data_IF_741716843714
#
_entry.id   IF_741716843714
#
_cell.length_a   1.000
_cell.length_b   1.000
_cell.length_c   1.000
_cell.angle_alpha   90.00
_cell.angle_beta   90.00
_cell.angle_gamma   90.00
#
_symmetry.space_group_name_H-M   'P 1'
#
loop_
_entity.id
_entity.type
_entity.pdbx_description
1 polymer ?
#
# COMPACT_ATOMS: atom_id res chain seq x y z
N UNK A 1 4.62 8.54 3.73
CA UNK A 1 5.74 8.85 4.56
C UNK A 1 5.69 10.78 4.70
N UNK A 2 6.40 10.85 5.79
CA UNK A 2 5.99 12.22 5.85
C UNK A 2 7.27 13.57 5.95
N UNK A 3 7.17 14.16 5.55
CA UNK A 3 8.49 15.45 5.55
C UNK A 3 7.80 16.63 6.02
N UNK A 4 8.36 16.99 7.50
CA UNK A 4 7.88 18.21 8.92
C UNK A 4 8.20 19.54 7.43
N UNK A 5 7.00 20.35 7.17
CA UNK A 5 7.32 21.55 6.10
C UNK A 5 7.69 21.53 4.98
N UNK A 6 8.02 20.74 4.50
CA UNK A 6 8.28 20.38 2.66
C UNK A 6 7.27 20.73 1.85
N UNK A 7 6.67 21.79 0.76
CA UNK A 7 5.48 21.55 0.15
C UNK A 7 6.13 21.09 -1.14
N UNK A 8 7.10 19.78 -1.06
CA UNK A 8 7.34 18.89 -2.10
C UNK A 8 6.65 17.44 -1.73
N UNK A 9 5.85 17.12 -3.46
CA UNK A 9 5.10 15.50 -2.98
C UNK A 9 6.20 14.53 -3.43
N UNK A 10 7.15 15.54 -4.08
CA UNK A 10 8.75 14.19 -4.65
C UNK A 10 9.88 15.42 -4.61
N UNK A 11 10.52 14.15 -4.09
CA UNK A 11 12.29 14.99 -4.24
C UNK A 11 12.90 14.45 -5.14
N UNK A 12 13.50 15.46 -5.85
CA UNK A 12 15.09 14.91 -7.11
C UNK A 12 15.97 14.29 -6.81
N UNK A 13 16.25 14.34 -5.02
CA UNK A 13 17.72 13.65 -4.97
C UNK A 13 17.28 12.25 -4.04
N UNK A 14 15.55 11.66 -3.94
CA UNK A 14 15.70 10.70 -3.55
C UNK A 14 15.55 9.18 -4.76
N UNK A 15 16.40 8.80 -4.38
CA UNK A 15 17.11 7.69 -5.45
C UNK A 15 15.25 6.66 -5.85
N UNK A 16 14.58 6.26 -4.66
CA UNK A 16 13.43 5.41 -4.49
C UNK A 16 12.20 6.08 -5.20
N UNK A 17 12.53 7.19 -5.78
CA UNK A 17 11.34 8.24 -6.36
C UNK A 17 9.90 8.21 -5.32
N UNK A 18 10.42 8.04 -3.72
CA UNK A 18 9.58 8.47 -2.49
C UNK A 18 8.71 9.39 -2.88
N UNK A 19 7.02 9.28 -2.96
CA UNK A 19 6.69 10.05 -2.11
C UNK A 19 6.37 10.74 -0.69
N UNK A 20 7.30 11.90 -0.41
CA UNK A 20 7.24 12.55 0.71
C UNK A 20 5.70 13.68 1.15
N UNK A 21 4.81 13.74 2.08
CA UNK A 21 3.91 14.68 2.62
C UNK A 21 4.47 15.42 3.49
N UNK A 22 3.47 16.86 3.20
CA UNK A 22 4.25 17.85 4.42
C UNK A 22 3.27 17.51 5.75
N UNK A 23 3.59 17.37 6.82
CA UNK A 23 2.89 17.40 8.04
C UNK A 23 3.08 18.62 8.65
N UNK A 24 2.24 19.06 9.50
CA UNK A 24 1.83 20.04 10.04
C UNK A 24 0.71 19.85 10.79
N UNK A 25 1.01 20.39 12.63
CA UNK A 25 -0.43 19.74 13.63
C UNK A 25 0.00 20.96 14.63
N UNK A 26 -0.30 21.26 14.95
CA UNK A 26 -0.41 23.03 16.53
C UNK A 26 1.18 23.05 17.31
N UNK A 27 2.01 22.42 16.70
CA UNK A 27 3.36 21.89 17.56
C UNK A 27 4.46 22.66 16.89
N UNK A 28 4.84 23.54 17.50
CA UNK A 28 6.14 24.61 16.38
C UNK A 28 6.58 24.53 15.68
N UNK A 29 7.40 24.39 14.94
CA UNK A 29 7.96 23.91 13.90
C UNK A 29 9.25 24.84 13.77
N UNK A 30 10.65 24.40 13.34
CA UNK A 30 12.13 24.49 13.88
C UNK A 30 12.98 24.56 12.58
N UNK A 31 13.12 25.72 11.94
CA UNK A 31 14.44 25.49 11.11
C UNK A 31 15.50 24.73 11.33
N UNK A 32 16.41 23.97 11.06
CA UNK A 32 17.78 23.11 11.25
C UNK A 32 18.80 23.77 10.38
N UNK A 33 20.10 24.42 11.61
CA UNK A 33 21.17 25.13 11.22
C UNK A 33 21.98 24.26 10.91
N UNK A 34 22.03 22.58 10.73
CA UNK A 34 23.14 22.35 10.37
C UNK A 34 23.04 20.81 9.17
N UNK A 35 23.56 21.07 7.53
CA UNK A 35 22.98 20.13 7.21
C UNK A 35 23.33 18.62 7.61
N UNK A 36 22.59 17.71 6.73
CA UNK A 36 23.09 16.13 7.20
C UNK A 36 23.36 15.54 5.75
N UNK A 37 23.97 14.50 5.83
CA UNK A 37 23.85 13.61 4.42
C UNK A 37 23.35 12.95 4.44
N UNK A 38 22.52 12.58 3.30
CA UNK A 38 21.91 11.47 3.20
C UNK A 38 22.40 9.60 3.53
N UNK A 39 23.55 9.61 3.33
CA UNK A 39 24.47 8.56 3.48
C UNK A 39 24.61 8.29 5.03
N UNK A 40 24.24 9.25 5.80
CA UNK A 40 24.60 8.89 7.34
C UNK A 40 23.59 7.95 7.77
N UNK A 41 22.74 7.93 6.76
CA UNK A 41 20.93 6.84 7.37
C UNK A 41 21.26 5.68 5.79
N UNK A 42 20.89 4.63 6.77
CA UNK A 42 20.62 3.22 5.70
C UNK A 42 19.99 3.06 4.73
N UNK A 43 18.64 3.84 4.77
CA UNK A 43 17.60 4.21 3.86
C UNK A 43 17.90 5.25 2.72
N UNK A 44 18.90 5.88 3.16
CA UNK A 44 19.17 7.35 2.19
C UNK A 44 17.76 8.33 1.83
N UNK A 45 16.78 8.78 2.94
CA UNK A 45 16.20 9.73 3.26
C UNK A 45 16.27 10.95 2.19
N UNK A 46 16.07 11.60 1.55
CA UNK A 46 15.67 12.93 1.17
C UNK A 46 16.32 14.20 2.33
N UNK A 47 17.48 14.83 2.05
CA UNK A 47 18.19 15.73 2.62
C UNK A 47 17.29 16.96 2.95
N UNK A 48 16.39 17.27 2.13
CA UNK A 48 15.31 18.19 2.51
C UNK A 48 14.56 18.03 4.13
N UNK A 49 14.18 16.62 3.96
CA UNK A 49 13.11 15.70 5.15
C UNK A 49 14.05 16.55 6.25
N UNK A 50 15.14 16.77 6.62
CA UNK A 50 15.53 17.31 7.38
C UNK A 50 15.41 19.07 7.87
N UNK A 51 15.30 20.14 6.84
CA UNK A 51 15.26 21.26 6.77
C UNK A 51 14.66 21.92 7.98
N UNK A 52 13.72 21.24 8.12
CA UNK A 52 12.65 21.49 9.46
C UNK A 52 12.61 20.23 10.21
N UNK A 53 11.70 20.45 11.63
CA UNK A 53 10.94 19.78 12.84
C UNK A 53 10.50 20.44 13.45
N UNK A 54 9.39 19.57 13.85
CA UNK A 54 8.29 19.49 14.88
C UNK A 54 8.98 19.33 16.59
N UNK A 55 8.82 20.44 17.24
CA UNK A 55 9.10 20.13 18.73
C UNK A 55 8.33 20.87 19.55
N UNK A 56 8.74 20.93 21.03
CA UNK A 56 7.80 21.79 22.09
C UNK A 56 8.92 22.29 22.96
N UNK A 57 8.45 22.85 23.98
CA UNK A 57 8.94 23.64 24.95
C UNK A 57 9.83 22.47 25.71
N UNK A 58 10.71 23.71 26.43
CA UNK A 58 11.71 22.59 27.62
C UNK A 58 10.79 21.65 28.66
N UNK A 59 11.22 20.23 28.43
CA UNK A 59 10.53 20.05 29.65
C UNK A 59 9.69 19.14 29.44
N UNK A 60 8.50 19.94 27.73
CA UNK A 60 7.19 19.07 27.59
C UNK A 60 7.58 17.85 26.85
N UNK A 61 6.53 16.91 26.76
CA UNK A 61 6.64 15.68 25.99
C UNK A 61 5.82 16.20 24.60
N UNK A 62 6.60 15.81 23.64
CA UNK A 62 5.98 16.21 22.03
C UNK A 62 5.15 14.77 22.18
N UNK A 63 3.64 15.67 21.67
CA UNK A 63 2.81 14.43 21.44
C UNK A 63 2.34 14.24 19.76
N UNK A 64 1.98 13.63 19.03
CA UNK A 64 2.10 14.33 17.87
C UNK A 64 0.82 13.16 17.38
N UNK A 65 -0.40 13.32 16.65
CA UNK A 65 -0.76 12.03 16.13
C UNK A 65 -0.78 11.78 14.20
N UNK A 66 0.27 10.67 14.22
CA UNK A 66 0.69 10.72 13.10
C UNK A 66 1.05 8.86 12.71
N UNK A 67 0.04 8.32 11.36
CA UNK A 67 -0.60 9.42 10.73
C UNK A 67 -1.57 10.04 10.30
N UNK A 68 -2.45 10.74 10.04
CA UNK A 68 -3.50 11.62 9.84
C UNK A 68 -4.74 10.93 9.61
N UNK A 69 -4.58 9.43 9.27
CA UNK A 69 -5.62 8.64 9.04
C UNK A 69 -5.27 7.17 9.58
N UNK A 70 -7.08 6.35 9.81
CA UNK A 70 -6.88 5.62 10.35
C UNK A 70 -6.05 4.33 9.53
N UNK A 71 -5.51 3.45 10.46
CA UNK A 71 -4.78 2.56 9.75
C UNK A 71 -5.46 1.36 10.27
N UNK A 72 -5.30 -0.09 9.05
CA UNK A 72 -5.92 -1.35 9.58
C UNK A 72 -5.13 -1.82 10.37
N UNK A 73 -5.58 -2.58 11.30
CA UNK A 73 -4.94 -3.51 12.25
C UNK A 73 -3.79 -4.60 11.98
N UNK A 74 -2.70 -4.14 11.61
CA UNK A 74 -1.92 -5.18 11.31
C UNK A 74 -0.50 -4.92 11.82
N UNK A 75 0.74 -5.51 10.87
CA UNK A 75 2.26 -5.39 11.19
C UNK A 75 2.60 -3.76 10.29
N UNK A 76 3.30 -2.95 10.80
CA UNK A 76 4.19 -1.68 9.93
C UNK A 76 5.35 -1.88 10.16
N UNK A 77 5.80 -1.34 9.15
CA UNK A 77 7.23 -0.89 9.40
C UNK A 77 7.08 0.61 9.62
N UNK A 78 7.55 0.99 10.68
CA UNK A 78 7.84 2.52 11.10
C UNK A 78 9.22 2.95 10.95
N UNK A 79 9.64 4.07 10.81
CA UNK A 79 11.21 4.82 10.46
C UNK A 79 10.82 6.25 11.09
N UNK A 80 11.50 6.64 11.73
CA UNK A 80 11.58 8.06 12.65
C UNK A 80 13.19 8.70 12.37
N UNK A 81 12.93 9.83 11.80
CA UNK A 81 14.45 10.66 11.68
C UNK A 81 14.10 11.76 12.86
N UNK A 82 15.53 11.82 13.12
CA UNK A 82 15.73 13.29 14.21
C UNK A 82 17.11 13.95 14.07
N UNK A 83 17.06 15.07 14.57
CA UNK A 83 18.25 15.64 14.23
C UNK A 83 17.98 16.90 15.44
N UNK A 84 19.17 17.15 16.31
CA UNK A 84 19.06 18.35 16.86
C UNK A 84 19.30 19.55 15.61
N UNK A 85 18.65 20.82 15.84
CA UNK A 85 18.66 21.98 15.13
C UNK A 85 19.12 22.72 15.00
N UNK A 86 20.10 23.09 16.34
CA UNK A 86 21.28 23.66 16.38
C UNK A 86 22.50 23.79 15.81
N UNK A 87 23.12 25.03 15.51
CA UNK A 87 24.66 24.83 15.23
C UNK A 87 25.60 23.79 15.50
N UNK A 88 26.61 22.77 14.88
CA UNK A 88 26.97 21.47 16.10
C UNK A 88 28.04 22.08 16.88
N UNK A 89 27.93 21.13 18.07
CA UNK A 89 28.51 22.18 18.92
C UNK A 89 28.52 20.12 19.75
N UNK A 90 29.33 20.53 20.68
CA UNK A 90 29.36 19.47 21.64
C UNK A 90 28.38 19.43 22.33
N UNK A 91 27.14 20.21 22.27
CA UNK A 91 26.23 20.75 23.30
C UNK A 91 25.04 20.61 22.48
N UNK A 92 25.05 20.60 21.34
CA UNK A 92 23.69 20.12 20.36
C UNK A 92 23.49 18.59 20.45
N UNK A 93 22.86 18.53 21.28
CA UNK A 93 21.83 17.12 21.74
C UNK A 93 20.89 17.25 22.36
N UNK A 94 19.70 16.07 22.24
CA UNK A 94 19.04 15.72 22.72
C UNK A 94 18.74 14.73 23.26
N UNK A 95 18.28 14.27 24.79
CA UNK A 95 17.88 13.03 24.91
C UNK A 95 16.45 12.73 25.42
N UNK A 96 15.86 11.83 25.05
CA UNK A 96 14.23 11.50 25.22
C UNK A 96 13.85 9.96 24.88
N UNK A 97 12.90 9.55 25.75
CA UNK A 97 12.11 8.13 25.34
C UNK A 97 10.88 8.56 23.86
N UNK A 98 10.57 7.60 23.03
CA UNK A 98 10.02 7.54 22.08
C UNK A 98 8.89 6.29 22.25
N UNK A 99 7.68 6.59 22.45
CA UNK A 99 6.55 5.69 22.56
C UNK A 99 5.81 5.73 21.42
N UNK A 100 5.04 4.82 20.80
CA UNK A 100 3.95 4.65 20.26
C UNK A 100 2.33 3.75 20.61
N UNK A 101 1.33 4.95 20.98
CA UNK A 101 0.38 4.44 21.35
C UNK A 101 0.26 3.44 22.39
N UNK A 102 1.27 4.21 23.71
CA UNK A 102 1.96 3.98 24.66
C UNK A 102 2.62 3.26 25.00
N UNK A 103 3.09 2.30 24.00
CA UNK A 103 4.01 1.60 24.22
C UNK A 103 5.58 1.93 23.81
N UNK A 104 6.38 1.85 24.69
CA UNK A 104 7.72 1.72 23.92
C UNK A 104 8.32 1.51 23.02
N UNK A 105 9.08 2.39 21.98
CA UNK A 105 9.44 2.01 20.87
C UNK A 105 11.01 2.49 20.80
N UNK A 106 11.27 3.45 21.33
CA UNK A 106 12.93 3.34 21.80
C UNK A 106 12.86 4.29 22.98
N UNK A 107 14.36 3.78 23.90
CA UNK A 107 14.76 4.42 25.12
C UNK A 107 15.70 4.85 25.06
N UNK A 108 16.09 5.95 26.23
CA UNK A 108 17.23 7.08 26.19
C UNK A 108 17.97 7.28 24.36
N UNK A 109 17.33 7.99 23.78
CA UNK A 109 17.40 8.25 22.09
C UNK A 109 18.26 9.31 22.39
N UNK A 110 19.63 9.39 22.06
CA UNK A 110 20.12 10.51 21.69
C UNK A 110 20.48 11.19 20.69
N UNK A 111 19.76 11.88 20.01
CA UNK A 111 19.48 13.03 19.32
C UNK A 111 20.58 13.81 18.88
N UNK A 112 21.63 13.97 17.70
CA UNK A 112 22.90 14.81 17.81
C UNK A 112 22.26 15.78 16.67
N UNK A 113 22.90 16.92 15.79
CA UNK A 113 23.44 17.34 14.94
C UNK A 113 23.84 16.78 13.80
N UNK A 114 24.20 15.53 13.87
CA UNK A 114 24.48 14.89 12.78
C UNK A 114 23.54 13.60 11.96
N UNK A 115 22.21 13.97 13.16
CA UNK A 115 20.79 12.61 12.89
C UNK A 115 21.17 11.57 13.54
N UNK A 116 19.76 11.25 13.02
CA UNK A 116 19.72 9.22 14.20
C UNK A 116 18.42 9.05 13.54
N UNK A 117 18.33 7.82 13.16
CA UNK A 117 17.21 7.29 12.51
C UNK A 117 16.86 6.43 13.71
N UNK A 118 15.34 5.95 14.23
CA UNK A 118 14.86 4.62 14.45
C UNK A 118 13.99 4.11 14.01
N UNK A 119 14.06 2.81 13.79
CA UNK A 119 13.08 2.19 13.49
C UNK A 119 12.58 0.72 13.82
N UNK A 120 10.94 0.49 13.43
CA UNK A 120 10.85 -0.69 13.97
C UNK A 120 10.60 -1.84 12.59
N UNK A 121 10.96 -2.55 12.41
CA UNK A 121 10.64 -3.79 11.55
C UNK A 121 8.99 -4.03 11.10
N UNK A 122 8.61 -4.48 12.32
CA UNK A 122 7.73 -5.24 12.35
C UNK A 122 6.59 -4.52 13.97
N UNK A 123 5.75 -3.62 13.37
CA UNK A 123 5.22 -2.95 14.87
C UNK A 123 3.78 -3.15 14.49
N UNK A 124 2.78 -3.57 15.49
CA UNK A 124 1.35 -3.50 15.44
C UNK A 124 0.61 -2.23 15.61
N UNK A 125 0.08 -1.93 14.79
CA UNK A 125 -1.18 -0.76 14.76
C UNK A 125 -2.39 -0.56 14.03
N UNK A 126 -3.44 0.04 15.00
CA UNK A 126 -4.55 -0.32 14.47
C UNK A 126 -5.01 1.14 14.95
N UNK A 127 -6.14 1.43 14.42
CA UNK A 127 -6.71 3.09 14.18
C UNK A 127 -5.79 4.16 14.25
N UNK A 128 -6.24 5.63 15.07
CA UNK A 128 -4.82 6.32 15.34
C UNK A 128 -3.95 5.94 15.92
N UNK A 129 -3.20 6.37 15.45
CA UNK A 129 -1.60 6.62 15.85
C UNK A 129 -0.66 7.77 16.45
N UNK A 130 -0.50 7.86 17.69
CA UNK A 130 -0.11 8.49 18.74
C UNK A 130 1.23 8.38 18.95
N UNK A 131 2.01 9.37 18.40
CA UNK A 131 3.91 9.35 18.77
C UNK A 131 4.08 10.16 20.02
N UNK A 132 4.53 9.77 20.80
CA UNK A 132 4.94 10.67 22.30
C UNK A 132 6.09 10.52 22.55
N UNK A 133 6.52 11.53 22.32
CA UNK A 133 8.31 11.58 22.75
C UNK A 133 8.33 12.47 24.25
N UNK A 134 9.23 11.92 25.44
CA UNK A 134 9.23 12.52 26.86
C UNK A 134 11.07 12.55 26.92
N UNK A 135 11.19 13.81 27.00
CA UNK A 135 12.51 14.30 26.98
C UNK A 135 12.90 13.70 28.94
N UNK A 136 14.47 13.65 28.51
CA UNK A 136 14.74 13.01 30.32
C UNK A 136 15.14 14.21 30.93
N UNK A 137 14.97 13.64 32.03
CA UNK A 137 15.17 14.75 33.22
C UNK A 137 16.35 15.88 32.71
N UNK A 138 16.17 17.33 33.15
CA UNK A 138 17.28 18.20 32.71
C UNK A 138 17.48 18.82 31.17
N UNK A 139 16.63 18.35 30.35
CA UNK A 139 16.90 18.30 29.16
C UNK A 139 16.69 19.89 29.06
N UNK A 140 17.69 20.76 28.20
CA UNK A 140 17.51 21.76 28.20
C UNK A 140 16.76 22.29 26.66
N UNK A 141 16.33 21.46 26.24
CA UNK A 141 15.31 21.66 24.85
C UNK A 141 14.68 20.50 24.98
N UNK A 142 13.66 20.72 23.98
CA UNK A 142 12.34 19.51 23.97
C UNK A 142 12.51 18.62 23.23
N UNK A 143 12.19 17.18 23.20
CA UNK A 143 12.40 16.39 21.93
C UNK A 143 11.99 17.11 20.60
N UNK A 144 12.17 16.70 19.28
CA UNK A 144 12.12 16.78 17.78
C UNK A 144 12.03 15.91 17.21
N UNK A 145 11.32 16.15 15.94
CA UNK A 145 11.41 15.34 14.89
C UNK A 145 11.06 15.56 13.36
N UNK A 146 12.07 15.31 12.87
CA UNK A 146 12.24 15.68 11.27
C UNK A 146 11.12 15.24 10.19
N UNK A 147 10.66 13.89 10.63
CA UNK A 147 10.54 13.11 9.31
C UNK A 147 10.10 11.60 9.43
N UNK A 148 9.18 11.08 9.12
CA UNK A 148 8.94 9.58 9.48
C UNK A 148 7.96 9.10 8.38
N UNK A 149 8.42 7.38 8.18
CA UNK A 149 8.00 6.65 7.08
C UNK A 149 7.26 5.87 8.13
N UNK A 150 6.27 5.55 7.03
CA UNK A 150 4.88 4.15 7.83
C UNK A 150 4.73 3.55 6.87
N UNK A 151 5.20 2.19 6.72
CA UNK A 151 4.79 0.99 5.49
C UNK A 151 3.79 0.21 6.14
N UNK A 152 2.85 -0.05 5.56
CA UNK A 152 1.71 -1.74 5.74
C UNK A 152 2.33 -2.51 5.45
N UNK A 153 3.13 -3.40 6.52
CA UNK A 153 3.52 -4.90 5.95
C UNK A 153 2.13 -5.43 5.38
N UNK A 154 2.06 -5.92 4.72
CA UNK A 154 1.06 -6.77 3.88
C UNK A 154 2.12 -7.96 4.37
N UNK A 155 1.51 -9.37 5.45
CA UNK A 155 2.40 -10.41 5.13
C UNK A 155 1.57 -10.56 3.76
N UNK A 156 2.71 -11.39 3.31
CA UNK A 156 2.77 -12.33 1.94
C UNK A 156 1.59 -14.03 2.40
N UNK A 157 0.25 -13.05 1.87
CA UNK A 157 -0.96 -13.77 2.52
C UNK A 157 -1.07 -14.90 1.21
N UNK A 158 -0.03 -15.51 0.92
CA UNK A 158 -0.34 -16.11 -0.56
C UNK A 158 -0.19 -15.24 -1.85
N UNK A 159 -0.26 -15.76 -3.11
CA UNK A 159 0.04 -15.29 -4.28
C UNK A 159 -1.17 -15.81 -5.26
N UNK A 160 -1.69 -15.26 -5.94
CA UNK A 160 -2.61 -15.92 -7.05
C UNK A 160 -2.06 -17.10 -7.79
N UNK A 161 -2.54 -18.13 -8.29
CA UNK A 161 -1.71 -18.95 -9.48
C UNK A 161 -1.08 -18.12 -10.70
N UNK A 162 0.21 -18.65 -11.18
CA UNK A 162 0.10 -17.38 -12.10
C UNK A 162 -0.22 -17.79 -13.72
N UNK A 163 -1.04 -19.25 -13.44
CA UNK A 163 -1.89 -19.13 -15.03
C UNK A 163 -3.00 -18.36 -14.75
N UNK A 164 -3.62 -17.91 -13.54
CA UNK A 164 -4.67 -17.35 -13.62
C UNK A 164 -4.43 -15.82 -13.99
N UNK A 165 -3.05 -15.53 -12.81
CA UNK A 165 -2.64 -13.69 -13.52
C UNK A 165 -2.52 -13.29 -14.60
N UNK A 166 -1.83 -14.73 -15.32
CA UNK A 166 -1.72 -14.31 -17.02
C UNK A 166 -2.88 -14.11 -17.57
N UNK A 167 -4.13 -14.92 -17.28
CA UNK A 167 -5.18 -14.77 -18.13
C UNK A 167 -6.07 -13.56 -17.74
N UNK A 168 -6.16 -13.01 -16.42
CA UNK A 168 -6.51 -12.01 -16.20
C UNK A 168 -5.61 -10.50 -16.78
N UNK A 169 -4.57 -10.91 -17.03
CA UNK A 169 -3.71 -9.76 -17.51
C UNK A 169 -4.16 -9.88 -19.47
N UNK A 170 -4.72 -11.20 -19.47
CA UNK A 170 -4.85 -11.09 -20.86
C UNK A 170 -6.09 -10.46 -21.08
N UNK A 171 -7.51 -10.74 -20.15
CA UNK A 171 -8.42 -10.41 -20.34
C UNK A 171 -8.39 -8.71 -20.17
N UNK A 172 -7.52 -7.81 -19.57
CA UNK A 172 -7.84 -6.42 -19.11
C UNK A 172 -6.99 -5.57 -20.28
N UNK A 173 -5.89 -6.47 -21.19
CA UNK A 173 -5.67 -6.42 -22.22
C UNK A 173 -6.45 -6.15 -23.62
N UNK A 174 -7.25 -7.22 -23.34
CA UNK A 174 -8.45 -7.09 -24.60
C UNK A 174 -9.84 -6.64 -24.21
N UNK A 175 -9.83 -5.98 -22.98
CA UNK A 175 -10.94 -4.90 -22.82
C UNK A 175 -10.33 -3.12 -23.00
N UNK A 176 -11.27 -2.57 -23.60
CA UNK A 176 -10.62 -0.91 -23.64
C UNK A 176 -11.06 -0.18 -22.16
N UNK A 177 -11.72 -0.70 -21.89
CA UNK A 177 -12.08 -0.13 -19.89
C UNK A 177 -12.08 -1.06 -18.86
N UNK A 178 -11.39 -1.65 -18.71
CA UNK A 178 -10.92 -2.59 -17.80
C UNK A 178 -11.57 -1.64 -16.38
N UNK A 179 -11.80 -2.20 -15.02
CA UNK A 179 -11.60 -1.93 -13.91
C UNK A 179 -10.56 -0.90 -13.36
N UNK A 180 -10.58 0.33 -12.53
CA UNK A 180 -9.29 0.94 -12.21
C UNK A 180 -8.20 0.30 -11.55
N UNK A 181 -9.04 -1.05 -10.41
CA UNK A 181 -7.77 -1.21 -9.86
C UNK A 181 -7.60 -2.96 -10.12
N UNK A 182 -7.52 -2.96 -11.46
CA UNK A 182 -7.00 -3.96 -12.38
C UNK A 182 -5.34 -4.16 -12.74
N UNK A 183 -4.72 -4.10 -11.44
CA UNK A 183 -3.32 -3.73 -11.53
C UNK A 183 -2.55 -4.70 -10.23
N UNK A 184 -1.47 -5.05 -10.42
CA UNK A 184 -1.16 -6.39 -9.30
C UNK A 184 -1.50 -7.64 -9.39
N UNK A 185 -1.76 -8.33 -8.33
CA UNK A 185 -2.04 -9.40 -7.93
C UNK A 185 -4.01 -9.16 -8.25
N UNK A 186 -4.53 -10.42 -8.99
CA UNK A 186 -5.91 -10.30 -8.70
C UNK A 186 -6.50 -10.59 -7.42
N UNK A 187 -6.11 -11.59 -6.70
CA UNK A 187 -6.53 -12.33 -5.35
C UNK A 187 -5.80 -11.22 -3.97
N UNK A 188 -5.01 -10.47 -4.31
CA UNK A 188 -4.10 -10.31 -2.92
C UNK A 188 -3.82 -8.79 -2.91
N UNK A 189 -3.92 -8.17 -1.68
CA UNK A 189 -4.73 -8.90 -0.59
C UNK A 189 -5.59 -9.44 -0.48
N UNK A 190 -6.39 -10.41 0.54
CA UNK A 190 -7.47 -10.88 0.00
C UNK A 190 -8.58 -9.85 0.59
N UNK A 191 -8.00 -8.83 1.10
CA UNK A 191 -9.17 -7.79 1.30
C UNK A 191 -9.16 -6.58 0.05
N UNK A 192 -8.54 -6.85 -0.37
CA UNK A 192 -8.38 -5.93 -2.20
C UNK A 192 -8.02 -6.54 -3.09
N UNK A 193 -8.90 -7.73 -3.65
CA UNK A 193 -8.86 -8.57 -4.88
C UNK A 193 -9.70 -7.62 -5.96
N UNK A 194 -9.38 -7.75 -6.72
CA UNK A 194 -9.87 -6.57 -7.89
C UNK A 194 -10.75 -6.57 -8.23
N UNK A 195 -11.77 -5.66 -8.67
CA UNK A 195 -12.95 -5.39 -8.55
C UNK A 195 -13.92 -6.54 -9.46
N UNK A 196 -14.86 -7.22 -9.10
CA UNK A 196 -15.82 -8.32 -9.82
C UNK A 196 -14.69 -9.77 -9.93
N UNK A 197 -13.73 -9.68 -9.31
CA UNK A 197 -12.89 -10.89 -8.87
C UNK A 197 -12.86 -11.40 -7.69
N UNK A 198 -13.64 -12.81 -7.42
CA UNK A 198 -13.52 -13.73 -5.79
C UNK A 198 -12.55 -14.88 -5.98
N UNK A 199 -11.96 -15.15 -5.23
CA UNK A 199 -10.60 -16.40 -5.23
C UNK A 199 -10.85 -16.78 -4.15
N UNK A 200 -10.75 -17.95 -4.34
CA UNK A 200 -10.06 -19.23 -3.44
C UNK A 200 -9.26 -18.47 -1.75
N UNK A 201 -9.52 -19.13 -0.74
CA UNK A 201 -8.98 -18.89 0.70
C UNK A 201 -7.83 -19.77 0.61
N UNK A 202 -7.01 -20.45 -0.22
CA UNK A 202 -5.87 -20.90 -0.04
C UNK A 202 -4.58 -20.39 -0.38
N UNK A 203 -3.46 -20.22 -0.15
CA UNK A 203 -2.01 -19.83 0.13
C UNK A 203 -2.10 -19.54 -1.16
N UNK A 204 -2.02 -20.45 -2.45
CA UNK A 204 -2.33 -20.21 -3.69
C UNK A 204 -3.30 -19.81 -4.54
N UNK A 205 -3.88 -18.65 -4.38
CA UNK A 205 -5.35 -18.54 -4.43
C UNK A 205 -5.29 -18.42 -6.39
N UNK A 206 -7.01 -18.92 -6.40
CA UNK A 206 -7.21 -19.42 -7.79
C UNK A 206 -8.61 -18.75 -8.10
N UNK A 207 -8.98 -17.66 -9.07
CA UNK A 207 -9.77 -17.43 -9.33
C UNK A 207 -11.18 -18.47 -9.64
N UNK A 208 -11.89 -18.14 -8.44
CA UNK A 208 -13.82 -18.89 -9.13
C UNK A 208 -14.55 -17.90 -9.49
N UNK A 209 -14.60 -16.32 -9.26
CA UNK A 209 -15.89 -15.81 -10.05
C UNK A 209 -14.87 -14.98 -10.29
N UNK A 210 -15.61 -14.37 -11.66
CA UNK A 210 -15.54 -13.23 -12.46
C UNK A 210 -17.00 -12.73 -12.62
N UNK A 211 -17.27 -11.47 -12.08
CA UNK A 211 -18.55 -11.04 -12.12
C UNK A 211 -18.32 -9.47 -12.13
N UNK A 212 -18.66 -9.28 -13.59
CA UNK A 212 -18.58 -8.01 -14.10
C UNK A 212 -20.10 -7.56 -15.15
N UNK A 213 -20.76 -7.81 -14.58
CA UNK A 213 -22.42 -7.87 -14.94
C UNK A 213 -22.78 -6.66 -14.55
N UNK A 214 -22.98 -5.73 -15.54
CA UNK A 214 -23.34 -4.06 -16.25
C UNK A 214 -22.07 -3.40 -15.80
N UNK A 215 -21.15 -3.72 -15.58
CA UNK A 215 -19.39 -3.02 -15.68
C UNK A 215 -19.55 -1.97 -17.35
N UNK A 216 -20.14 -2.01 -18.13
CA UNK A 216 -19.74 -1.19 -19.41
C UNK A 216 -18.59 -1.50 -20.20
N UNK A 217 -18.21 -2.63 -19.91
CA UNK A 217 -16.99 -3.47 -20.81
C UNK A 217 -17.37 -3.41 -22.48
N UNK A 218 -16.56 -2.54 -22.57
CA UNK A 218 -16.23 -2.46 -24.26
C UNK A 218 -14.47 -3.34 -24.85
N UNK A 219 -14.76 -4.29 -25.74
CA UNK A 219 -13.77 -5.45 -25.99
C UNK A 219 -14.06 -6.63 -26.52
N UNK A 220 -13.12 -7.41 -25.86
CA UNK A 220 -13.28 -8.93 -26.88
C UNK A 220 -12.80 -10.14 -25.30
N UNK A 221 -13.04 -11.10 -25.72
CA UNK A 221 -12.80 -11.78 -24.99
C UNK A 221 -11.79 -12.88 -25.25
N UNK A 222 -10.54 -12.49 -24.63
CA UNK A 222 -9.38 -13.45 -24.88
C UNK A 222 -9.11 -15.16 -25.53
N UNK A 223 -8.60 -15.73 -26.07
CA UNK A 223 -8.80 -17.28 -26.01
C UNK A 223 -7.97 -17.71 -24.63
N UNK A 224 -7.53 -17.10 -23.81
CA UNK A 224 -7.00 -17.49 -22.51
C UNK A 224 -7.91 -17.52 -21.55
N UNK A 225 -9.20 -17.27 -21.67
CA UNK A 225 -10.31 -17.31 -20.48
C UNK A 225 -10.44 -18.29 -20.21
N UNK A 226 -10.03 -19.31 -20.88
CA UNK A 226 -10.44 -21.32 -20.85
C UNK A 226 -9.71 -21.81 -19.86
N UNK A 227 -8.30 -21.23 -19.58
CA UNK A 227 -7.74 -21.47 -18.45
C UNK A 227 -7.87 -21.21 -16.91
N UNK A 228 -8.63 -20.44 -16.67
CA UNK A 228 -9.23 -20.63 -15.24
C UNK A 228 -9.99 -21.91 -14.97
N UNK A 229 -9.01 -22.76 -14.69
CA UNK A 229 -9.44 -23.77 -14.55
C UNK A 229 -10.10 -24.29 -13.13
N UNK A 230 -10.15 -23.27 -12.25
CA UNK A 230 -10.96 -23.08 -10.59
C UNK A 230 -12.27 -22.38 -11.08
N UNK A 231 -12.69 -21.91 -12.16
CA UNK A 231 -13.65 -20.47 -11.87
C UNK A 231 -15.16 -21.29 -12.12
N UNK A 232 -16.01 -21.18 -11.19
CA UNK A 232 -17.45 -21.48 -11.04
C UNK A 232 -18.45 -20.69 -11.55
N UNK A 233 -17.95 -19.34 -11.98
CA UNK A 233 -19.09 -18.30 -12.07
C UNK A 233 -18.19 -17.05 -13.16
N UNK A 234 -18.65 -17.08 -14.03
CA UNK A 234 -18.34 -16.51 -15.56
C UNK A 234 -19.70 -15.25 -15.65
N UNK A 235 -19.83 -14.35 -15.41
CA UNK A 235 -21.13 -13.52 -15.14
C UNK A 235 -20.06 -12.15 -15.80
N UNK A 236 -20.87 -11.57 -17.08
CA UNK A 236 -20.53 -10.50 -17.86
C UNK A 236 -21.55 -9.68 -18.34
N UNK A 237 -22.85 -10.42 -17.95
CA UNK A 237 -24.20 -9.63 -19.05
C UNK A 237 -23.72 -8.59 -18.63
N UNK A 238 -24.66 -7.94 -19.75
CA UNK A 238 -25.30 -6.30 -19.91
C UNK A 238 -23.78 -5.70 -20.35
N UNK A 239 -22.81 -6.06 -20.89
CA UNK A 239 -21.75 -5.58 -21.48
C UNK A 239 -21.84 -5.01 -22.88
N UNK A 240 -20.86 -4.60 -23.32
CA UNK A 240 -20.34 -4.36 -25.14
C UNK A 240 -19.20 -5.11 -25.57
N UNK A 241 -19.30 -6.28 -24.94
CA UNK A 241 -18.24 -7.30 -25.36
C UNK A 241 -18.87 -7.33 -26.85
N UNK A 242 -17.95 -7.62 -27.86
CA UNK A 242 -17.83 -8.45 -29.19
C UNK A 242 -17.06 -9.54 -29.81
N UNK A 243 -16.62 -9.85 -31.30
CA UNK A 243 -16.22 -10.97 -31.08
C UNK A 243 -16.67 -12.31 -31.14
N UNK A 244 -16.17 -13.34 -31.08
CA UNK A 244 -16.13 -14.65 -30.85
C UNK A 244 -16.51 -15.31 -29.65
N UNK A 245 -16.81 -15.78 -28.68
CA UNK A 245 -16.87 -16.84 -27.98
C UNK A 245 -15.67 -17.65 -27.85
N UNK A 246 -14.64 -18.01 -26.94
CA UNK A 246 -13.09 -18.76 -27.34
C UNK A 246 -13.54 -20.00 -26.52
N UNK A 247 -13.19 -20.86 -27.01
CA UNK A 247 -12.99 -22.47 -26.65
C UNK A 247 -13.22 -22.00 -24.93
N UNK A 248 -13.57 -22.65 -24.09
CA UNK A 248 -14.10 -22.77 -22.68
C UNK A 248 -13.96 -24.19 -22.49
N UNK A 249 -13.26 -25.31 -23.05
CA UNK A 249 -13.19 -26.38 -22.75
C UNK A 249 -12.73 -26.86 -21.27
N UNK A 250 -11.69 -26.24 -20.91
CA UNK A 250 -10.93 -26.35 -19.99
C UNK A 250 -11.33 -25.56 -18.64
N UNK A 251 -12.28 -24.87 -18.52
CA UNK A 251 -13.34 -24.65 -17.47
C UNK A 251 -14.70 -25.72 -16.67
N UNK A 252 -13.27 -27.10 -16.25
CA UNK A 252 -14.35 -27.92 -16.03
C UNK A 252 -15.03 -27.55 -14.66
N UNK A 253 -14.88 -26.47 -13.82
CA UNK A 253 -15.38 -26.42 -12.89
C UNK A 253 -16.58 -25.27 -13.47
N UNK A 254 -17.07 -24.91 -14.55
CA UNK A 254 -17.93 -23.57 -14.34
C UNK A 254 -19.26 -24.66 -14.08
N UNK A 255 -19.97 -23.83 -13.23
CA UNK A 255 -21.15 -23.88 -13.48
C UNK A 255 -22.65 -22.83 -13.72
N UNK A 256 -22.21 -21.55 -14.23
CA UNK A 256 -22.99 -20.71 -14.15
C UNK A 256 -22.17 -19.74 -14.86
N UNK A 257 -22.80 -19.76 -16.46
CA UNK A 257 -22.06 -18.12 -17.61
C UNK A 257 -23.03 -17.72 -18.19
N UNK A 258 -22.70 -16.36 -17.61
CA UNK A 258 -24.09 -15.22 -18.26
C UNK A 258 -23.41 -14.32 -19.04
N UNK A 259 -23.91 -14.80 -20.66
CA UNK A 259 -22.95 -13.27 -21.63
C UNK A 259 -24.50 -12.90 -22.61
N UNK A 260 -25.47 -13.04 -21.49
CA UNK A 260 -26.71 -12.04 -22.79
C UNK A 260 -26.58 -10.45 -22.42
N UNK A 261 -27.04 -9.88 -23.23
CA UNK A 261 -27.20 -8.44 -23.30
C UNK A 261 -25.61 -8.05 -23.60
N UNK A 262 -25.09 -8.58 -24.30
CA UNK A 262 -24.08 -8.15 -25.19
C UNK A 262 -23.70 -8.52 -26.77
N UNK A 263 -22.54 -7.97 -27.54
CA UNK A 263 -22.83 -8.08 -28.85
C UNK A 263 -21.59 -9.15 -29.79
N UNK A 264 -21.73 -10.13 -29.04
CA UNK A 264 -20.73 -11.55 -29.58
C UNK A 264 -21.66 -12.04 -30.80
N UNK A 265 -20.34 -12.22 -31.60
CA UNK A 265 -20.89 -12.97 -33.13
C UNK A 265 -20.38 -14.38 -33.02
N UNK A 266 -20.95 -15.14 -34.16
CA UNK A 266 -20.50 -16.62 -34.25
C UNK A 266 -21.70 -17.14 -33.53
N UNK A 267 -21.33 -18.79 -33.29
CA UNK A 267 -21.95 -19.57 -32.55
C UNK A 267 -21.30 -19.94 -31.52
N UNK A 268 -22.02 -20.10 -30.34
CA UNK A 268 -21.49 -21.01 -28.89
C UNK A 268 -20.19 -21.90 -29.59
N UNK A 269 -19.27 -21.99 -28.67
CA UNK A 269 -18.08 -22.83 -29.32
C UNK A 269 -18.72 -24.26 -28.47
N UNK A 270 -18.62 -25.92 -29.42
CA UNK A 270 -19.07 -27.01 -28.96
C UNK A 270 -18.52 -27.53 -28.04
N UNK A 271 -17.63 -26.55 -27.32
CA UNK A 271 -17.24 -27.01 -25.71
C UNK A 271 -18.05 -26.48 -24.80
N UNK A 272 -18.90 -25.72 -24.50
CA UNK A 272 -19.56 -25.18 -23.88
C UNK A 272 -21.30 -26.16 -23.43
N UNK A 273 -21.26 -26.73 -24.12
CA UNK A 273 -22.24 -28.36 -24.40
C UNK A 273 -21.62 -29.08 -23.60
N UNK A 274 -20.25 -29.43 -23.51
CA UNK A 274 -19.36 -30.52 -23.07
C UNK A 274 -18.74 -30.10 -22.11
N UNK A 275 -19.25 -28.77 -21.40
CA UNK A 275 -19.19 -28.81 -19.28
C UNK A 275 -19.55 -29.37 -18.69
N UNK A 276 -18.88 -30.14 -17.40
CA UNK A 276 -19.53 -31.26 -16.72
C UNK A 276 -20.70 -31.16 -15.77
N UNK A 277 -20.13 -29.56 -15.54
CA UNK A 277 -20.51 -28.90 -13.86
C UNK A 277 -21.80 -27.91 -14.61
N UNK A 278 -21.99 -27.41 -16.04
CA UNK A 278 -22.93 -26.09 -16.75
C UNK A 278 -24.52 -26.82 -16.14
N UNK A 279 -24.60 -25.68 -15.35
CA UNK A 279 -26.33 -26.11 -15.24
C UNK A 279 -26.83 -24.94 -15.59
N UNK A 280 -26.57 -23.59 -15.22
CA UNK A 280 -27.32 -22.14 -15.96
C UNK A 280 -26.03 -21.84 -17.12
N UNK A 281 -26.76 -20.99 -18.09
CA UNK A 281 -26.27 -19.83 -19.45
C UNK A 281 -27.86 -19.06 -19.71
#
# INVERSE_FOLDING_TARGET
MIVISVCELSFPDDKFNRMWQPFKDQNPVVASQSNITSSDFWNLPPVKAFSSGITTSKGKALEIQWPPLYLPSTYYYISLYFQDNRHPSPFSWRTFDVSINGHTFYSNLNATSKGVTVYAAQWPLSGLTKITMTPSPGMPVGPMLNAGEVYQILPLGGRTQTRDIITMEDLARSIQNPPRDWNGDPCRPKENSWTGVTCSSQFVARITVVNLTNAGLVGTLPPSIGHLTALSHLWLGGNKLTGTIPDLSGLKELETLHLENNKFEGKLPPSTEKLPKLREM
#
